data_IF_343328420785
#
_entry.id   IF_343328420785
#
_cell.length_a   1.000
_cell.length_b   1.000
_cell.length_c   1.000
_cell.angle_alpha   90.00
_cell.angle_beta   90.00
_cell.angle_gamma   90.00
#
_symmetry.space_group_name_H-M   'P 1'
#
loop_
_entity.id
_entity.type
_entity.pdbx_description
1 polymer ?
#
# COMPACT_ATOMS: atom_id res chain seq x y z
N UNK A 1 -11.92 -42.51 -81.92
CA UNK A 1 -12.78 -42.52 -80.88
C UNK A 1 -12.58 -41.38 -80.10
N UNK A 2 -13.59 -40.13 -79.95
CA UNK A 2 -14.01 -39.38 -79.05
C UNK A 2 -12.82 -38.82 -78.10
N UNK A 3 -12.62 -37.66 -78.35
CA UNK A 3 -12.78 -36.58 -77.87
C UNK A 3 -12.92 -35.81 -76.39
N UNK A 4 -12.07 -34.64 -75.99
CA UNK A 4 -12.15 -33.48 -76.15
C UNK A 4 -11.19 -32.68 -75.06
N UNK A 5 -10.53 -31.87 -76.14
CA UNK A 5 -10.55 -29.97 -76.20
C UNK A 5 -9.80 -29.95 -74.44
N UNK A 6 -9.17 -28.65 -74.40
CA UNK A 6 -8.68 -27.30 -75.14
C UNK A 6 -7.60 -26.61 -74.64
N UNK A 7 -7.11 -25.67 -75.35
CA UNK A 7 -6.25 -24.28 -75.60
C UNK A 7 -5.17 -23.95 -74.44
N UNK A 8 -3.77 -23.91 -75.07
CA UNK A 8 -3.81 -22.89 -76.04
C UNK A 8 -3.22 -21.83 -75.36
N UNK A 9 -1.92 -21.41 -75.82
CA UNK A 9 -1.32 -20.59 -76.72
C UNK A 9 -1.34 -19.49 -76.67
N UNK A 10 0.08 -18.79 -76.03
CA UNK A 10 0.96 -17.11 -76.19
C UNK A 10 0.59 -16.23 -75.88
N UNK A 11 1.81 -15.66 -74.92
CA UNK A 11 2.12 -14.25 -75.13
C UNK A 11 1.24 -13.22 -74.32
N UNK A 12 1.18 -12.20 -73.31
CA UNK A 12 2.95 -11.61 -73.41
C UNK A 12 3.24 -10.80 -72.19
N UNK A 13 4.56 -9.92 -72.18
CA UNK A 13 4.75 -8.82 -71.72
C UNK A 13 4.38 -8.66 -69.77
N UNK A 14 5.96 -8.93 -69.81
CA UNK A 14 6.39 -7.42 -68.92
C UNK A 14 6.49 -7.40 -67.48
N UNK A 15 7.56 -7.07 -66.98
CA UNK A 15 8.00 -5.64 -65.89
C UNK A 15 8.43 -6.35 -64.81
N UNK A 16 9.46 -6.20 -64.59
CA UNK A 16 10.48 -5.30 -63.82
C UNK A 16 10.63 -6.20 -62.54
N UNK A 17 12.03 -6.01 -61.87
CA UNK A 17 12.30 -5.72 -60.76
C UNK A 17 13.03 -6.84 -59.82
N UNK A 18 13.81 -7.00 -59.91
CA UNK A 18 14.91 -8.36 -58.89
C UNK A 18 15.02 -7.07 -57.57
N UNK A 19 14.38 -6.68 -56.42
CA UNK A 19 14.30 -5.89 -55.71
C UNK A 19 15.35 -6.59 -54.63
N UNK A 20 16.22 -5.91 -54.23
CA UNK A 20 17.23 -6.55 -53.21
C UNK A 20 17.22 -6.73 -51.72
N UNK A 21 17.17 -8.53 -51.55
CA UNK A 21 16.92 -8.83 -50.30
C UNK A 21 18.41 -8.08 -49.32
N UNK A 22 18.01 -7.30 -49.25
CA UNK A 22 19.11 -6.75 -48.04
C UNK A 22 18.40 -7.19 -46.55
N UNK A 23 19.15 -8.13 -46.45
CA UNK A 23 19.15 -8.90 -45.04
C UNK A 23 20.14 -7.92 -44.18
N UNK A 24 19.32 -6.67 -43.80
CA UNK A 24 20.35 -6.00 -42.40
C UNK A 24 20.14 -7.31 -40.90
N UNK A 25 21.29 -7.84 -40.84
CA UNK A 25 21.41 -8.61 -39.57
C UNK A 25 22.07 -7.07 -39.30
N UNK A 26 20.41 -6.76 -37.64
CA UNK A 26 20.86 -6.04 -36.83
C UNK A 26 21.14 -7.07 -35.72
N UNK A 27 22.49 -7.30 -35.23
CA UNK A 27 23.07 -7.45 -34.37
C UNK A 27 22.90 -6.29 -33.23
N UNK A 28 21.34 -6.35 -32.69
CA UNK A 28 20.99 -5.60 -31.16
C UNK A 28 22.42 -6.18 -30.14
N UNK A 29 23.52 -4.55 -30.14
CA UNK A 29 24.87 -4.86 -29.26
C UNK A 29 23.93 -4.99 -27.91
N UNK A 30 23.91 -6.10 -27.54
CA UNK A 30 23.47 -5.85 -25.60
C UNK A 30 24.44 -5.28 -25.23
N UNK A 31 24.85 -4.52 -24.95
CA UNK A 31 25.54 -4.13 -23.59
C UNK A 31 25.50 -4.77 -22.60
N UNK A 32 26.61 -4.81 -21.88
CA UNK A 32 26.75 -5.84 -21.27
C UNK A 32 25.92 -5.32 -20.02
N UNK A 33 25.14 -6.46 -19.57
CA UNK A 33 23.54 -5.83 -18.31
C UNK A 33 24.99 -5.62 -17.15
N UNK A 34 24.88 -4.19 -16.53
CA UNK A 34 25.01 -3.84 -15.51
C UNK A 34 24.44 -5.04 -14.10
N UNK A 35 25.49 -5.77 -14.03
CA UNK A 35 24.53 -7.19 -13.14
C UNK A 35 23.85 -7.15 -12.15
N UNK A 36 23.74 -5.21 -11.86
CA UNK A 36 22.59 -5.00 -10.72
C UNK A 36 21.69 -4.16 -11.48
N UNK A 37 21.40 -3.65 -12.52
CA UNK A 37 20.34 -3.17 -13.42
C UNK A 37 19.52 -3.64 -14.22
N UNK A 38 18.94 -4.91 -13.81
CA UNK A 38 18.03 -5.95 -14.23
C UNK A 38 16.84 -5.22 -14.50
N UNK A 39 16.14 -4.89 -15.15
CA UNK A 39 14.47 -4.74 -14.51
C UNK A 39 13.90 -6.34 -13.68
N UNK A 40 13.49 -6.12 -12.83
CA UNK A 40 12.79 -7.04 -12.23
C UNK A 40 11.81 -7.29 -12.28
N UNK A 41 10.58 -5.89 -12.65
CA UNK A 41 9.00 -5.51 -12.73
C UNK A 41 9.02 -4.29 -12.67
N UNK A 42 7.55 -3.99 -13.00
CA UNK A 42 7.19 -2.66 -12.84
C UNK A 42 5.93 -2.54 -11.54
N UNK A 43 5.83 -1.07 -11.30
CA UNK A 43 4.88 -0.73 -9.56
C UNK A 43 4.15 0.67 -10.65
N UNK A 44 3.04 1.19 -10.82
CA UNK A 44 2.16 2.14 -10.49
C UNK A 44 3.18 2.71 -11.69
N UNK A 45 3.19 1.86 -12.85
CA UNK A 45 3.84 2.36 -14.55
C UNK A 45 5.47 2.96 -14.28
N UNK A 46 5.63 2.54 -12.75
CA UNK A 46 7.16 2.66 -12.72
C UNK A 46 8.33 1.21 -12.90
N UNK A 47 9.66 1.37 -13.77
CA UNK A 47 10.17 -0.11 -14.06
C UNK A 47 11.09 -0.37 -12.58
N UNK A 48 11.17 -1.25 -12.10
CA UNK A 48 11.85 -1.36 -10.69
C UNK A 48 12.85 -2.45 -10.93
N UNK A 49 14.26 -2.15 -10.79
CA UNK A 49 15.20 -2.73 -10.70
C UNK A 49 16.14 -3.34 -9.96
N UNK A 50 16.77 -4.46 -9.94
CA UNK A 50 17.59 -5.16 -9.09
C UNK A 50 18.19 -4.76 -7.80
N UNK A 51 19.31 -3.33 -8.23
CA UNK A 51 19.85 -2.40 -7.37
C UNK A 51 19.03 -2.13 -6.66
N UNK A 52 18.03 -2.06 -6.33
CA UNK A 52 17.12 -0.98 -5.72
C UNK A 52 16.48 -2.18 -4.52
N UNK A 53 17.04 -3.49 -4.46
CA UNK A 53 17.16 -4.38 -2.84
C UNK A 53 17.60 -3.94 -2.28
N UNK A 54 17.76 -3.77 -1.11
CA UNK A 54 18.13 -3.40 -0.03
C UNK A 54 18.44 -4.12 1.00
N UNK A 55 18.26 -5.74 0.32
CA UNK A 55 18.96 -6.74 1.42
C UNK A 55 19.93 -6.91 2.64
N UNK A 56 19.78 -7.09 3.75
CA UNK A 56 21.07 -7.21 4.53
C UNK A 56 20.68 -7.55 6.10
N UNK A 57 21.38 -7.54 6.91
CA UNK A 57 21.35 -8.14 8.45
C UNK A 57 20.01 -8.36 8.54
N UNK A 58 19.39 -7.24 8.51
CA UNK A 58 18.13 -6.80 9.38
C UNK A 58 17.10 -6.52 8.29
N UNK A 59 17.39 -6.83 7.18
CA UNK A 59 16.47 -6.51 5.99
C UNK A 59 16.42 -7.95 5.14
N UNK A 60 14.68 -8.16 5.14
CA UNK A 60 15.03 -9.57 4.18
C UNK A 60 14.11 -9.25 3.07
N UNK A 61 14.82 -10.17 2.14
CA UNK A 61 13.86 -9.93 0.73
C UNK A 61 12.74 -9.64 0.63
N UNK A 62 11.61 -10.30 1.45
CA UNK A 62 10.26 -9.82 1.59
C UNK A 62 9.79 -8.58 1.70
N UNK A 63 10.27 -8.19 2.71
CA UNK A 63 10.14 -6.87 3.35
C UNK A 63 10.78 -5.68 2.15
N UNK A 64 11.68 -6.10 1.39
CA UNK A 64 12.12 -5.63 0.29
C UNK A 64 10.95 -5.57 -0.69
N UNK A 65 10.59 -6.39 -1.22
CA UNK A 65 9.18 -6.96 -2.55
C UNK A 65 8.50 -5.95 -1.76
N UNK A 66 7.63 -5.96 -0.34
CA UNK A 66 6.63 -5.08 0.45
C UNK A 66 7.31 -4.15 -0.46
N UNK A 67 8.28 -3.52 0.15
CA UNK A 67 8.62 -2.05 0.30
C UNK A 67 8.54 -1.63 -1.66
N UNK A 68 8.67 -2.14 -2.35
CA UNK A 68 8.83 -1.98 -3.73
C UNK A 68 7.38 -2.33 -4.60
N UNK A 69 6.99 -3.21 -4.45
CA UNK A 69 5.79 -3.21 -5.08
C UNK A 69 4.25 -3.36 -4.22
N UNK A 70 4.39 -3.78 -2.97
CA UNK A 70 3.22 -3.54 -2.35
C UNK A 70 3.02 -2.45 -1.47
N UNK A 71 4.02 -1.44 -1.05
CA UNK A 71 3.58 -0.41 -0.38
C UNK A 71 3.07 0.70 -1.03
N UNK A 72 3.39 1.14 -2.83
CA UNK A 72 2.81 2.07 -3.28
C UNK A 72 1.76 1.82 -4.06
N UNK A 73 1.20 0.70 -4.30
CA UNK A 73 -0.25 -0.05 -4.73
C UNK A 73 -1.26 0.05 -3.47
N UNK A 74 -0.57 0.32 -2.42
CA UNK A 74 -1.29 0.59 -1.11
C UNK A 74 -1.70 2.04 -0.72
N UNK A 75 -0.49 2.80 -0.98
CA UNK A 75 -1.08 4.21 -0.70
C UNK A 75 -1.79 4.82 -1.84
N UNK A 76 -1.72 4.32 -2.59
CA UNK A 76 -2.46 4.64 -3.93
C UNK A 76 -3.92 4.22 -3.52
N UNK A 77 -3.69 2.94 -3.23
CA UNK A 77 -5.73 2.17 -3.09
C UNK A 77 -5.98 2.99 -1.55
N UNK A 78 -5.07 3.77 -0.35
CA UNK A 78 -5.62 4.03 0.11
C UNK A 78 -6.22 5.87 0.24
N UNK A 79 -5.49 6.35 -0.79
CA UNK A 79 -6.07 7.74 -1.35
C UNK A 79 -7.26 7.46 -2.13
N UNK A 80 -7.14 6.36 -2.93
CA UNK A 80 -8.33 6.32 -3.66
C UNK A 80 -9.96 5.97 -2.52
N UNK A 81 -9.99 5.33 -1.85
CA UNK A 81 -10.95 4.83 -1.17
C UNK A 81 -10.41 5.83 0.64
N UNK A 82 -9.83 6.91 0.56
CA UNK A 82 -9.62 7.80 1.42
C UNK A 82 -10.81 7.91 2.45
N UNK A 83 -12.27 8.50 2.15
CA UNK A 83 -13.11 8.20 3.01
C UNK A 83 -13.67 7.22 4.19
N UNK A 84 -13.44 5.97 3.26
CA UNK A 84 -13.65 4.67 4.11
C UNK A 84 -12.20 3.88 4.71
N UNK A 85 -10.77 4.31 4.53
CA UNK A 85 -9.88 3.91 5.27
C UNK A 85 -9.21 4.78 6.10
N UNK A 86 -9.10 6.09 5.68
CA UNK A 86 -8.41 7.13 6.17
C UNK A 86 -9.34 7.75 8.19
N UNK A 87 -8.87 7.50 8.94
CA UNK A 87 -9.10 7.84 10.00
C UNK A 87 -9.76 9.66 10.41
N UNK A 88 -10.87 9.38 11.12
CA UNK A 88 -11.22 11.08 10.94
C UNK A 88 -10.91 11.54 12.63
N UNK A 89 -10.54 12.72 13.40
CA UNK A 89 -10.07 13.20 14.34
C UNK A 89 -11.03 13.34 15.75
N UNK A 90 -12.29 12.72 15.14
CA UNK A 90 -13.86 12.25 15.71
C UNK A 90 -13.00 10.89 16.31
N UNK A 91 -13.14 9.92 15.23
CA UNK A 91 -12.14 8.60 15.34
C UNK A 91 -11.59 8.35 16.40
N UNK A 92 -9.85 9.59 16.34
CA UNK A 92 -9.02 9.19 16.84
C UNK A 92 -9.07 9.46 17.97
N UNK A 93 -9.67 10.46 18.02
CA UNK A 93 -10.08 11.19 19.46
C UNK A 93 -10.60 10.43 20.36
N UNK A 94 -11.45 9.55 19.98
CA UNK A 94 -12.56 8.31 20.37
C UNK A 94 -11.51 7.06 21.12
N UNK A 95 -10.96 6.66 20.16
CA UNK A 95 -10.11 5.44 20.07
C UNK A 95 -8.77 6.04 21.27
N UNK A 96 -8.27 7.27 21.11
CA UNK A 96 -7.69 7.97 21.83
C UNK A 96 -8.30 7.75 23.65
N UNK A 97 -8.82 8.21 24.04
CA UNK A 97 -9.65 8.49 25.31
C UNK A 97 -10.04 7.06 25.88
N UNK A 98 -9.96 5.75 24.85
CA UNK A 98 -10.70 4.77 25.26
C UNK A 98 -9.08 3.74 25.56
N UNK A 99 -8.21 4.16 24.73
CA UNK A 99 -6.70 3.86 24.99
C UNK A 99 -6.28 4.22 26.33
N UNK A 100 -6.30 5.59 26.87
CA UNK A 100 -6.44 6.58 27.89
C UNK A 100 -6.91 5.95 28.67
N UNK A 101 -8.23 5.58 29.30
CA UNK A 101 -8.83 4.91 30.18
C UNK A 101 -8.56 4.44 31.61
N UNK A 102 -7.54 3.85 31.15
CA UNK A 102 -6.78 3.53 32.41
C UNK A 102 -6.02 4.61 33.19
N UNK A 103 -6.23 4.69 34.35
CA UNK A 103 -5.49 5.70 35.26
C UNK A 103 -4.29 6.05 35.61
N UNK A 104 -3.51 4.75 34.81
CA UNK A 104 -1.61 4.76 34.94
C UNK A 104 -1.46 5.37 34.09
N UNK A 105 -1.81 6.10 33.30
CA UNK A 105 -1.30 7.00 31.81
C UNK A 105 -0.89 8.67 32.91
N UNK A 106 0.01 9.25 32.87
CA UNK A 106 -0.18 10.51 32.68
C UNK A 106 -0.83 10.92 32.28
N UNK A 107 -2.16 12.03 32.57
CA UNK A 107 -2.83 12.69 32.37
C UNK A 107 -1.90 13.92 32.97
N UNK A 108 -2.24 15.03 32.44
CA UNK A 108 -1.18 16.37 32.64
C UNK A 108 -2.95 16.90 33.14
N UNK A 109 -2.55 17.52 34.03
CA UNK A 109 -3.73 18.38 34.97
C UNK A 109 -4.34 20.23 33.98
N UNK A 110 -4.94 20.49 34.68
CA UNK A 110 -5.03 21.40 33.68
C UNK A 110 -4.45 22.93 33.62
N UNK A 111 -4.14 22.87 35.27
CA UNK A 111 -2.79 23.80 35.69
C UNK A 111 -1.55 23.42 34.48
N UNK A 112 -0.80 22.38 34.54
CA UNK A 112 0.04 21.69 33.84
C UNK A 112 0.15 22.11 32.25
N UNK A 113 -1.78 21.85 31.49
CA UNK A 113 -1.92 22.04 30.43
C UNK A 113 -1.77 23.62 29.70
N UNK A 114 -2.29 24.75 30.85
CA UNK A 114 -2.75 25.91 30.79
C UNK A 114 -0.58 26.66 30.75
N UNK A 115 -0.01 25.47 31.55
CA UNK A 115 1.50 26.28 31.46
C UNK A 115 2.17 25.78 30.71
N UNK A 116 1.79 24.28 29.93
CA UNK A 116 2.34 24.43 28.06
C UNK A 116 2.02 25.48 27.36
N UNK A 117 0.41 25.57 27.25
CA UNK A 117 0.05 26.30 26.16
C UNK A 117 0.81 27.43 26.00
N UNK A 118 0.64 28.09 27.18
CA UNK A 118 1.95 29.77 27.37
C UNK A 118 3.26 29.63 27.02
N UNK A 119 3.71 28.45 27.11
CA UNK A 119 5.35 28.21 26.74
C UNK A 119 5.10 28.52 25.20
N UNK A 120 4.33 27.37 24.54
CA UNK A 120 3.74 27.81 22.92
C UNK A 120 3.70 28.95 22.51
N UNK A 121 2.56 30.08 23.17
CA UNK A 121 2.45 31.24 22.65
C UNK A 121 3.70 31.92 22.89
N UNK A 122 4.58 31.75 23.95
CA UNK A 122 5.63 32.23 24.03
C UNK A 122 6.95 32.01 23.04
N UNK A 123 6.51 31.13 22.24
CA UNK A 123 7.35 30.17 21.42
C UNK A 123 7.49 30.85 19.54
N UNK A 124 5.73 31.25 19.59
CA UNK A 124 4.84 31.55 18.42
C UNK A 124 5.37 32.93 18.86
N UNK A 125 5.24 33.71 19.66
CA UNK A 125 5.54 34.97 19.96
C UNK A 125 7.11 35.37 19.42
N UNK A 126 8.22 34.56 20.12
CA UNK A 126 9.46 35.20 19.34
C UNK A 126 10.19 34.44 18.05
N UNK A 127 9.44 33.72 17.38
CA UNK A 127 9.14 32.97 15.86
C UNK A 127 8.97 34.23 15.38
N UNK A 128 7.90 35.29 15.89
CA UNK A 128 7.58 36.65 14.36
C UNK A 128 8.37 37.34 15.20
N UNK A 129 8.76 37.38 16.31
CA UNK A 129 9.09 39.22 16.38
C UNK A 129 10.59 38.85 16.46
N UNK A 130 11.42 38.10 16.86
CA UNK A 130 12.89 38.21 17.00
C UNK A 130 13.92 37.96 15.77
N UNK A 131 14.58 38.16 15.53
CA UNK A 131 15.72 38.59 14.54
C UNK A 131 16.39 37.40 15.23
N UNK A 132 16.14 35.82 14.85
CA UNK A 132 16.71 34.80 15.29
C UNK A 132 16.91 33.67 14.05
N UNK A 133 18.38 33.67 14.26
CA UNK A 133 19.27 32.80 13.12
C UNK A 133 18.43 31.44 12.83
N UNK A 134 19.49 30.62 11.49
CA UNK A 134 18.17 29.44 11.54
C UNK A 134 18.55 28.21 12.48
N UNK A 135 19.32 28.28 12.69
CA UNK A 135 19.86 27.48 14.16
C UNK A 135 18.74 27.22 14.96
N UNK A 136 18.49 29.05 15.92
CA UNK A 136 17.02 29.36 16.89
C UNK A 136 15.79 28.97 16.37
N UNK A 137 15.86 29.05 15.06
CA UNK A 137 13.81 28.99 14.38
C UNK A 137 14.24 27.64 14.42
N UNK A 138 14.78 26.36 14.22
CA UNK A 138 14.96 25.10 14.47
C UNK A 138 15.00 24.43 15.72
N UNK A 139 15.59 24.87 16.22
CA UNK A 139 15.43 24.99 17.75
C UNK A 139 14.05 25.08 18.90
N UNK A 140 13.18 26.72 18.45
CA UNK A 140 11.94 26.78 18.68
C UNK A 140 10.73 26.20 18.30
N UNK A 141 11.34 25.80 16.76
CA UNK A 141 10.32 24.79 16.13
C UNK A 141 9.82 23.47 16.93
N UNK A 142 11.31 22.87 17.21
CA UNK A 142 11.14 21.67 17.99
C UNK A 142 10.82 21.70 19.08
N UNK A 143 10.87 22.12 19.98
CA UNK A 143 10.75 22.54 21.25
C UNK A 143 8.97 22.89 21.22
N UNK A 144 8.31 23.81 20.00
CA UNK A 144 7.10 23.71 19.87
C UNK A 144 6.83 22.71 19.55
N UNK A 145 7.06 21.76 19.05
CA UNK A 145 6.78 20.52 18.26
C UNK A 145 6.23 19.27 19.60
N UNK A 146 7.72 19.72 20.79
CA UNK A 146 7.71 18.91 22.21
C UNK A 146 6.49 19.09 22.83
N UNK A 147 6.41 20.28 23.04
CA UNK A 147 4.94 20.88 23.75
C UNK A 147 3.66 20.69 23.50
N UNK A 148 3.84 20.42 21.94
CA UNK A 148 2.22 20.07 21.58
C UNK A 148 1.91 19.07 21.57
N UNK A 149 3.05 18.11 21.51
CA UNK A 149 3.09 16.54 22.10
C UNK A 149 3.05 16.42 23.14
N UNK A 150 3.46 17.48 24.39
CA UNK A 150 2.68 17.18 25.41
C UNK A 150 1.10 17.48 25.77
N UNK A 151 0.47 17.98 25.24
CA UNK A 151 -0.64 18.60 25.08
C UNK A 151 -1.66 17.14 24.41
N UNK A 152 -1.05 16.36 23.59
CA UNK A 152 -1.81 15.61 22.87
C UNK A 152 -1.57 14.40 23.74
N UNK A 153 -3.03 14.07 23.90
CA UNK A 153 -3.56 12.89 24.16
C UNK A 153 -2.27 11.73 24.37
N UNK A 154 -1.85 11.40 25.16
CA UNK A 154 -1.15 10.15 25.33
C UNK A 154 -0.66 9.08 24.63
N UNK A 155 -1.98 8.69 24.53
CA UNK A 155 -2.57 7.49 23.30
C UNK A 155 -3.49 7.58 22.02
N UNK A 156 -2.84 9.17 21.28
CA UNK A 156 -2.97 9.49 20.14
C UNK A 156 -2.66 9.27 19.11
N UNK A 157 -1.32 9.12 19.05
CA UNK A 157 -0.09 8.70 18.26
C UNK A 157 -0.94 6.89 18.10
N UNK A 158 -0.54 6.49 19.43
CA UNK A 158 -1.32 4.92 19.47
C UNK A 158 -2.77 4.36 18.71
N UNK A 159 -3.74 5.83 18.95
CA UNK A 159 -4.95 5.04 18.43
C UNK A 159 -4.84 5.43 17.13
N UNK A 160 -4.35 6.35 16.45
CA UNK A 160 -4.04 6.41 15.21
C UNK A 160 -3.81 5.27 14.25
N UNK A 161 -2.58 5.18 14.77
CA UNK A 161 -2.00 3.76 14.51
C UNK A 161 -2.34 2.79 14.33
N UNK A 162 -3.36 2.22 15.22
CA UNK A 162 -4.19 1.32 15.29
C UNK A 162 -5.93 1.69 14.30
N UNK A 163 -6.54 2.43 14.46
CA UNK A 163 -7.47 2.83 13.39
C UNK A 163 -6.46 2.80 11.95
N UNK A 164 -5.76 3.42 11.57
CA UNK A 164 -5.14 3.24 10.31
C UNK A 164 -4.96 1.91 9.74
N UNK A 165 -4.25 1.32 10.42
CA UNK A 165 -4.42 -0.35 10.67
C UNK A 165 -5.49 -1.25 10.41
N UNK A 166 -6.43 -1.18 11.17
CA UNK A 166 -7.98 -1.63 11.63
C UNK A 166 -8.68 -1.22 9.95
N UNK A 167 -9.21 -0.14 10.07
CA UNK A 167 -10.00 0.57 8.53
C UNK A 167 -9.53 -0.03 7.44
N UNK A 168 -8.26 -0.11 7.14
CA UNK A 168 -7.90 -0.81 5.95
C UNK A 168 -7.87 -2.08 5.92
N UNK A 169 -7.41 -2.49 7.16
CA UNK A 169 -7.87 -4.12 7.03
C UNK A 169 -9.34 -5.02 7.30
N UNK A 170 -9.79 -4.01 8.03
CA UNK A 170 -11.01 -4.08 7.84
C UNK A 170 -11.99 -4.19 6.27
N UNK A 171 -11.54 -2.91 5.99
CA UNK A 171 -11.81 -2.70 4.49
C UNK A 171 -11.78 -3.83 3.33
N UNK A 172 -10.33 -4.20 3.49
CA UNK A 172 -9.67 -5.46 2.49
C UNK A 172 -10.75 -6.88 3.03
N UNK A 173 -10.78 -7.23 4.10
CA UNK A 173 -11.68 -8.13 4.97
C UNK A 173 -12.96 -8.63 3.87
N UNK A 174 -13.70 -7.11 4.06
CA UNK A 174 -15.13 -6.47 3.53
C UNK A 174 -15.24 -6.72 1.99
N UNK A 175 -14.46 -6.26 1.37
CA UNK A 175 -14.14 -5.79 0.32
C UNK A 175 -13.81 -7.21 -0.96
N UNK A 176 -12.51 -7.85 -0.31
CA UNK A 176 -11.95 -9.25 -0.86
C UNK A 176 -12.18 -10.11 -0.59
N UNK A 177 -13.60 -10.65 -0.36
CA UNK A 177 -13.91 -12.46 0.15
C UNK A 177 -14.02 -12.68 1.29
N UNK A 178 -13.48 -12.16 2.88
CA UNK A 178 -13.22 -11.91 4.05
C UNK A 178 -12.24 -13.68 4.25
N UNK A 179 -12.59 -14.23 5.04
CA UNK A 179 -11.69 -15.72 5.32
C UNK A 179 -10.58 -15.61 6.37
N UNK A 180 -9.89 -15.63 6.66
CA UNK A 180 -9.10 -16.18 8.11
C UNK A 180 -8.41 -14.74 8.16
N UNK A 181 -8.15 -14.40 9.88
CA UNK A 181 -7.52 -13.51 10.13
C UNK A 181 -6.16 -13.76 10.57
N UNK A 182 -5.07 -13.29 10.72
CA UNK A 182 -3.83 -13.51 11.54
C UNK A 182 -3.80 -12.27 12.68
N UNK A 183 -3.22 -12.99 13.67
CA UNK A 183 -3.13 -11.85 14.77
C UNK A 183 -1.73 -11.26 14.72
N UNK A 184 -1.45 -10.08 14.87
CA UNK A 184 0.07 -9.88 14.96
C UNK A 184 0.37 -8.60 16.16
N UNK A 185 1.62 -8.57 16.61
CA UNK A 185 2.20 -7.66 17.05
C UNK A 185 1.57 -5.82 16.72
N UNK A 186 1.44 -5.91 15.68
CA UNK A 186 1.26 -4.79 15.22
C UNK A 186 -0.45 -4.41 14.83
N UNK A 187 -1.37 -5.61 15.40
CA UNK A 187 -2.47 -5.68 14.84
C UNK A 187 -3.53 -7.34 14.38
N UNK A 188 -4.35 -6.78 13.84
CA UNK A 188 -4.96 -8.21 13.28
C UNK A 188 -4.97 -7.33 11.62
N UNK A 189 -4.12 -8.99 11.15
CA UNK A 189 -4.28 -8.74 9.69
C UNK A 189 -5.50 -9.47 8.81
N UNK A 190 -6.43 -9.09 7.54
CA UNK A 190 -7.08 -9.95 7.17
C UNK A 190 -5.89 -10.57 6.13
N UNK A 191 -5.75 -12.05 6.58
CA UNK A 191 -5.08 -12.07 5.65
C UNK A 191 -5.12 -13.42 4.93
N UNK A 192 -6.19 -13.56 4.48
CA UNK A 192 -6.68 -14.30 2.91
C UNK A 192 -7.11 -13.19 2.09
N UNK A 193 -7.87 -12.34 2.74
CA UNK A 193 -8.55 -11.05 1.91
C UNK A 193 -7.48 -10.05 1.28
N UNK A 194 -6.20 -10.09 2.28
CA UNK A 194 -4.97 -9.30 1.69
C UNK A 194 -4.41 -10.25 0.66
N UNK A 195 -4.15 -11.00 0.95
CA UNK A 195 -3.71 -12.07 -0.39
C UNK A 195 -4.26 -11.71 -1.91
N UNK A 196 -6.06 -12.04 -1.64
CA UNK A 196 -6.70 -11.73 -2.31
C UNK A 196 -6.40 -10.24 -3.08
N UNK A 197 -6.60 -9.60 -2.35
CA UNK A 197 -6.30 -7.88 -2.62
C UNK A 197 -5.05 -7.73 -3.50
N UNK A 198 -3.89 -7.90 -2.97
CA UNK A 198 -2.75 -8.15 -3.97
C UNK A 198 -2.73 -8.70 -5.62
N UNK A 199 -3.21 -10.34 -5.61
CA UNK A 199 -3.50 -11.00 -6.48
C UNK A 199 -4.60 -9.79 -7.55
N UNK A 200 -5.99 -9.46 -7.02
CA UNK A 200 -6.45 -8.66 -8.20
C UNK A 200 -5.60 -7.18 -8.46
N UNK A 201 -4.86 -6.62 -7.87
CA UNK A 201 -3.89 -5.36 -7.86
C UNK A 201 -3.02 -5.59 -8.86
N UNK A 202 -2.44 -6.99 -8.82
CA UNK A 202 -1.64 -7.48 -9.92
C UNK A 202 -2.26 -7.79 -11.29
N UNK A 203 -3.46 -8.69 -10.70
CA UNK A 203 -3.83 -8.33 -12.14
C UNK A 203 -4.39 -7.69 -13.07
N UNK A 204 -4.29 -6.78 -12.40
CA UNK A 204 -4.93 -4.66 -12.86
C UNK A 204 -3.47 -4.26 -13.54
N UNK A 205 -2.26 -4.90 -13.43
CA UNK A 205 -1.59 -4.13 -14.00
C UNK A 205 -1.09 -2.91 -12.95
N UNK A 206 -0.97 -2.93 -12.06
CA UNK A 206 -0.59 -1.82 -10.93
C UNK A 206 0.54 -2.71 -10.31
N UNK A 207 0.99 -3.26 -10.39
CA UNK A 207 2.19 -3.90 -10.22
C UNK A 207 2.75 -5.59 -11.27
N UNK A 208 3.96 -5.69 -11.56
CA UNK A 208 4.17 -7.47 -11.93
C UNK A 208 5.51 -7.53 -11.32
N UNK A 209 5.46 -8.82 -11.04
CA UNK A 209 7.08 -9.04 -10.43
C UNK A 209 7.44 -10.07 -11.84
N UNK A 210 8.90 -9.72 -12.45
CA UNK A 210 8.59 -10.58 -13.99
C UNK A 210 9.71 -11.89 -13.63
N UNK A 211 10.33 -11.39 -12.49
CA UNK A 211 11.37 -12.54 -11.77
C UNK A 211 10.44 -13.69 -11.04
N UNK A 212 10.11 -15.08 -11.58
CA UNK A 212 9.68 -15.91 -10.72
C UNK A 212 10.17 -15.77 -9.27
N UNK A 213 11.14 -16.34 -9.45
CA UNK A 213 11.61 -16.52 -8.16
C UNK A 213 11.17 -14.70 -6.88
N UNK A 214 11.49 -14.30 -7.46
CA UNK A 214 11.19 -12.85 -6.41
C UNK A 214 9.52 -13.00 -6.37
N UNK A 215 8.76 -13.58 -7.53
CA UNK A 215 7.13 -13.07 -7.46
C UNK A 215 6.84 -14.11 -6.57
N UNK A 216 7.60 -15.55 -6.55
CA UNK A 216 7.24 -16.43 -5.34
C UNK A 216 7.54 -16.18 -4.12
N UNK A 217 8.75 -15.16 -3.85
CA UNK A 217 8.96 -15.15 -2.59
C UNK A 217 8.12 -14.02 -1.95
N UNK A 218 7.26 -12.51 -3.00
CA UNK A 218 6.70 -11.77 -2.09
C UNK A 218 5.25 -12.69 -1.70
N UNK A 219 4.86 -13.98 -2.80
CA UNK A 219 3.52 -14.62 -1.75
C UNK A 219 3.85 -15.34 -0.76
N UNK A 220 4.78 -15.95 -0.99
CA UNK A 220 4.93 -17.21 0.41
C UNK A 220 4.76 -16.48 1.83
N UNK A 221 4.59 -15.79 2.17
CA UNK A 221 4.07 -15.07 3.09
C UNK A 221 2.56 -15.83 3.45
N UNK A 222 1.51 -15.83 2.32
CA UNK A 222 0.49 -16.41 2.62
C UNK A 222 -0.02 -17.47 1.94
N UNK A 223 1.11 -18.23 1.14
CA UNK A 223 1.04 -19.36 0.43
C UNK A 223 1.61 -20.85 1.49
N UNK A 224 3.00 -20.01 1.74
CA UNK A 224 4.05 -21.32 2.15
C UNK A 224 3.94 -21.13 3.60
N UNK A 225 4.23 -19.97 3.99
CA UNK A 225 4.43 -19.84 5.25
C UNK A 225 3.67 -20.46 6.50
N UNK A 226 4.29 -21.04 7.62
CA UNK A 226 3.27 -21.46 8.75
C UNK A 226 2.67 -20.92 9.66
N UNK A 227 1.84 -19.86 10.02
CA UNK A 227 1.80 -18.96 10.85
C UNK A 227 1.07 -19.51 12.44
N UNK A 228 1.16 -20.44 12.50
CA UNK A 228 0.57 -21.22 13.39
C UNK A 228 -0.49 -20.82 14.30
N UNK A 229 -0.92 -20.76 15.26
CA UNK A 229 -2.42 -20.85 16.21
C UNK A 229 -2.86 -19.06 15.89
N UNK A 230 -2.15 -18.22 15.51
CA UNK A 230 -2.50 -16.79 15.40
C UNK A 230 -3.11 -16.91 14.32
N UNK A 231 -3.15 -17.50 12.74
CA UNK A 231 -4.33 -17.64 11.93
C UNK A 231 -5.17 -18.31 12.13
N UNK A 232 -6.24 -17.57 11.94
CA UNK A 232 -7.63 -18.40 12.65
C UNK A 232 -8.85 -17.83 11.98
N UNK A 233 -9.97 -18.66 11.43
CA UNK A 233 -10.88 -18.56 11.21
C UNK A 233 -12.02 -18.34 12.16
N UNK A 234 -11.33 -18.57 13.51
CA UNK A 234 -12.78 -18.64 14.78
C UNK A 234 -13.85 -17.22 14.68
N UNK A 235 -14.59 -17.40 14.63
CA UNK A 235 -16.02 -17.07 14.56
C UNK A 235 -15.90 -15.37 15.54
N UNK A 236 -15.77 -15.88 16.51
CA UNK A 236 -15.42 -15.15 17.94
C UNK A 236 -14.66 -14.24 17.53
N UNK A 237 -13.30 -14.06 17.31
CA UNK A 237 -12.22 -13.52 17.16
C UNK A 237 -12.46 -12.32 15.69
N UNK A 238 -13.10 -13.21 14.57
CA UNK A 238 -13.75 -12.06 13.57
C UNK A 238 -14.53 -11.32 14.08
N UNK A 239 -15.23 -11.64 14.72
CA UNK A 239 -16.63 -10.57 15.70
C UNK A 239 -15.53 -9.70 16.15
N UNK A 240 -14.95 -10.03 16.74
CA UNK A 240 -13.83 -8.93 17.82
C UNK A 240 -13.06 -8.03 16.61
N UNK A 241 -13.17 -8.24 15.99
CA UNK A 241 -12.22 -7.70 14.90
C UNK A 241 -13.05 -6.81 13.88
N UNK A 242 -14.07 -7.44 13.18
CA UNK A 242 -14.89 -6.42 13.00
C UNK A 242 -15.58 -5.35 13.96
N UNK A 243 -15.71 -5.51 14.80
CA UNK A 243 -16.68 -4.72 15.77
C UNK A 243 -15.27 -4.40 16.88
N UNK A 244 -14.31 -3.67 17.29
CA UNK A 244 -13.20 -3.99 18.05
C UNK A 244 -13.93 -2.79 19.03
N UNK A 245 -13.89 -2.71 20.76
CA UNK A 245 -14.73 -1.73 21.17
C UNK A 245 -14.08 -0.88 21.60
N UNK A 246 -12.89 -0.46 20.90
CA UNK A 246 -12.35 0.94 20.84
C UNK A 246 -12.70 1.83 19.54
N UNK A 247 -13.69 1.15 19.24
CA UNK A 247 -14.06 1.80 17.66
C UNK A 247 -15.53 2.45 17.79
N UNK A 248 -16.14 3.23 17.79
CA UNK A 248 -17.81 3.71 18.07
C UNK A 248 -18.65 3.07 17.29
N UNK A 249 -19.65 3.28 17.62
CA UNK A 249 -20.90 2.08 16.79
C UNK A 249 -21.29 2.83 15.59
N UNK A 250 -21.16 3.91 15.44
CA UNK A 250 -21.34 4.72 14.34
C UNK A 250 -21.04 4.56 12.92
N UNK A 251 -19.35 4.34 13.28
CA UNK A 251 -18.25 4.14 12.31
C UNK A 251 -18.71 2.79 11.52
N UNK A 252 -19.38 1.67 12.46
CA UNK A 252 -18.94 0.36 12.34
C UNK A 252 -20.30 -0.08 11.57
N UNK A 253 -21.46 1.12 11.19
CA UNK A 253 -22.56 0.36 10.55
C UNK A 253 -22.32 1.00 9.07
N UNK A 254 -21.74 2.54 8.85
CA UNK A 254 -21.54 3.08 7.72
C UNK A 254 -21.46 2.38 6.31
N UNK A 255 -20.74 1.48 6.68
CA UNK A 255 -20.25 0.59 5.54
C UNK A 255 -21.02 -0.52 4.73
N UNK A 256 -22.30 0.04 4.20
CA UNK A 256 -23.06 -0.58 2.95
C UNK A 256 -21.87 -0.84 1.67
N UNK A 257 -20.84 -1.62 1.62
CA UNK A 257 -20.02 -2.20 0.96
C UNK A 257 -21.01 -2.22 -0.24
N UNK A 258 -20.65 -1.65 -1.62
CA UNK A 258 -21.23 -2.26 -2.90
C UNK A 258 -19.28 -2.93 -2.97
N UNK A 259 -19.96 -4.30 -4.02
CA UNK A 259 -18.67 -4.45 -4.61
C UNK A 259 -18.17 -4.16 -5.58
N UNK A 260 -16.92 -3.57 -5.79
CA UNK A 260 -15.94 -2.86 -7.25
C UNK A 260 -16.63 -3.92 -7.95
N UNK A 261 -16.96 -4.21 -9.16
CA UNK A 261 -17.26 -4.51 -10.32
C UNK A 261 -18.63 -5.25 -11.27
N UNK A 262 -19.45 -4.68 -10.43
CA UNK A 262 -21.26 -5.09 -11.08
C UNK A 262 -21.30 -3.87 -11.98
N UNK A 263 -21.00 -4.25 -13.19
CA UNK A 263 -21.50 -3.47 -14.40
C UNK A 263 -22.39 -3.03 -14.27
N UNK A 264 -22.96 -1.93 -14.18
CA UNK A 264 -24.61 -1.21 -14.46
C UNK A 264 -24.62 -1.41 -15.71
N UNK A 265 -25.11 -2.85 -16.78
CA UNK A 265 -25.70 -2.50 -17.58
C UNK A 265 -27.01 -1.65 -17.63
N UNK A 266 -26.93 -0.57 -18.09
CA UNK A 266 -28.30 0.46 -18.63
C UNK A 266 -28.75 -0.10 -19.77
N UNK A 267 -29.69 -0.86 -19.50
CA UNK A 267 -31.24 -1.04 -20.38
C UNK A 267 -31.11 0.57 -20.75
#
# INVERSE_FOLDING_TARGET
MNYLFSRGSFASVCCTGCLFFLQTLTFASQQPEDPGHEKIGTVMGQTVYRDQLRTGKNISLREELFRLFAHPVKEHYIKEHRKAIVPTEREISFAASWFCKDQQILRLDQKEKNMIRQQILTIEKRLKTDQLTKAEQKELKDQQTELQACLDMPCRTFAHFMLDRWKFQRHLYLTYGRGRILWQQAGIEAFDAMYRWLQDREKQGEFSIDDPRLHSEFYAYWTSQKHGAFLTGDQKRIRDFLKPKWVPDTIKTENHFKKPGAKQNQK
#
